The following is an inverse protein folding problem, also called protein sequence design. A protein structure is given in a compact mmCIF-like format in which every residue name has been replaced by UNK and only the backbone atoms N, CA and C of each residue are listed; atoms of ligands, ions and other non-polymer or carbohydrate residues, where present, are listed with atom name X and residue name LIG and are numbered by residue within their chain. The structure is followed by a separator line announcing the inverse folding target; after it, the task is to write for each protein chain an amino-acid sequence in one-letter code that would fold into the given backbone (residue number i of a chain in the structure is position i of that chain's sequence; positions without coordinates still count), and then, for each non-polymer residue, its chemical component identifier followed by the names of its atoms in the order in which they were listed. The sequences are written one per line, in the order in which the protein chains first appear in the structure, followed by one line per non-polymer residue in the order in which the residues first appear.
data_IF_293125289071
#
_entry.id   IF_293125289071
#
_cell.length_a   1.000
_cell.length_b   1.000
_cell.length_c   1.000
_cell.angle_alpha   90.00
_cell.angle_beta   90.00
_cell.angle_gamma   90.00
#
_symmetry.space_group_name_H-M   'P 1'
#
loop_
_entity.id
_entity.type
_entity.pdbx_description
1 polymer ?
#
# COMPACT_ATOMS: atom_id res chain seq x y z
N UNK A 1 63.48 -33.35 -55.34
CA UNK A 1 62.98 -33.24 -53.45
C UNK A 1 61.27 -33.49 -52.96
N UNK A 2 61.00 -34.55 -52.26
CA UNK A 2 60.00 -34.34 -51.55
C UNK A 2 60.35 -33.83 -50.41
N UNK A 3 59.42 -32.72 -49.68
CA UNK A 3 59.61 -32.33 -48.60
C UNK A 3 58.55 -33.18 -47.26
N UNK A 4 59.06 -33.41 -46.58
CA UNK A 4 58.16 -34.59 -45.73
C UNK A 4 57.74 -33.40 -44.61
N UNK A 5 56.31 -33.26 -44.66
CA UNK A 5 55.62 -32.19 -43.88
C UNK A 5 55.08 -33.33 -42.51
N UNK A 6 56.17 -32.92 -41.37
CA UNK A 6 55.95 -33.82 -39.73
C UNK A 6 54.53 -32.86 -39.30
N UNK A 7 53.40 -33.36 -39.61
CA UNK A 7 52.41 -33.23 -38.71
C UNK A 7 52.23 -33.86 -37.36
N UNK A 8 52.77 -32.38 -36.24
CA UNK A 8 52.85 -32.37 -34.96
C UNK A 8 51.37 -32.45 -34.74
N UNK A 9 50.99 -33.86 -33.87
CA UNK A 9 49.78 -34.02 -33.39
C UNK A 9 50.06 -32.68 -32.03
N UNK A 10 49.71 -31.81 -31.41
CA UNK A 10 49.25 -31.50 -30.37
C UNK A 10 48.14 -32.24 -29.42
N UNK A 11 48.69 -33.38 -28.73
CA UNK A 11 48.11 -33.96 -27.83
C UNK A 11 46.97 -32.92 -26.67
N UNK A 12 46.39 -33.23 -26.71
CA UNK A 12 45.03 -33.12 -26.09
C UNK A 12 45.19 -33.17 -24.83
N UNK A 13 45.51 -32.35 -23.65
CA UNK A 13 45.73 -32.22 -22.32
C UNK A 13 44.18 -32.19 -22.16
N UNK A 14 44.08 -33.30 -21.22
CA UNK A 14 42.65 -33.43 -20.76
C UNK A 14 42.70 -33.10 -19.19
N UNK A 15 41.63 -32.75 -18.56
CA UNK A 15 41.59 -32.34 -17.53
C UNK A 15 41.86 -33.34 -16.35
N UNK A 16 42.75 -33.20 -15.33
CA UNK A 16 42.43 -33.96 -13.99
C UNK A 16 41.77 -33.78 -13.38
N UNK A 17 41.40 -35.38 -12.70
CA UNK A 17 40.02 -35.75 -11.91
C UNK A 17 40.40 -34.48 -10.61
N UNK A 18 41.39 -34.21 -10.32
CA UNK A 18 41.81 -33.38 -9.02
C UNK A 18 41.17 -32.05 -9.56
N UNK A 19 41.88 -31.29 -10.74
CA UNK A 19 41.43 -30.11 -11.29
C UNK A 19 39.84 -29.55 -11.33
N UNK A 20 38.78 -30.62 -11.59
CA UNK A 20 37.52 -30.37 -11.49
C UNK A 20 37.22 -30.74 -10.38
N UNK A 21 37.26 -31.23 -9.99
CA UNK A 21 37.09 -31.64 -7.94
C UNK A 21 37.48 -30.03 -7.15
N UNK A 22 38.56 -29.62 -7.66
CA UNK A 22 38.38 -28.08 -7.03
C UNK A 22 37.84 -27.24 -7.85
N UNK A 23 37.65 -27.04 -8.67
CA UNK A 23 36.42 -25.84 -9.39
C UNK A 23 35.08 -26.16 -8.96
N UNK A 24 35.07 -27.52 -8.67
CA UNK A 24 33.43 -27.47 -8.59
C UNK A 24 33.10 -27.23 -6.99
N UNK A 25 34.19 -27.32 -6.14
CA UNK A 25 34.66 -26.89 -4.41
C UNK A 25 34.69 -25.65 -4.63
N UNK A 26 35.44 -24.77 -5.45
CA UNK A 26 35.39 -23.39 -4.99
C UNK A 26 34.38 -22.87 -5.70
N UNK A 27 33.82 -23.33 -7.14
CA UNK A 27 32.57 -22.72 -7.39
C UNK A 27 31.53 -22.95 -6.71
N UNK A 28 30.97 -24.28 -5.51
CA UNK A 28 30.08 -24.44 -4.83
C UNK A 28 30.38 -23.96 -3.49
N UNK A 29 31.36 -22.82 -3.14
CA UNK A 29 31.66 -22.35 -1.65
C UNK A 29 31.11 -20.43 -2.48
N UNK A 30 31.60 -19.88 -3.59
CA UNK A 30 31.49 -19.28 -4.17
C UNK A 30 29.61 -18.60 -4.25
N UNK A 31 28.95 -19.73 -4.80
CA UNK A 31 27.84 -20.02 -4.91
C UNK A 31 26.78 -19.82 -3.65
N UNK A 32 27.27 -20.63 -2.62
CA UNK A 32 26.74 -20.35 -1.39
C UNK A 32 27.11 -18.78 -0.87
N UNK A 33 28.07 -18.27 -0.87
CA UNK A 33 28.66 -16.85 -0.52
C UNK A 33 27.77 -15.88 -1.31
N UNK A 34 27.50 -16.05 -2.42
CA UNK A 34 26.35 -15.05 -2.68
C UNK A 34 24.96 -15.21 -2.81
N UNK A 35 24.73 -16.46 -2.30
CA UNK A 35 23.06 -16.74 -2.17
C UNK A 35 22.90 -15.96 -0.27
N UNK A 36 23.50 -16.38 0.31
CA UNK A 36 24.14 -15.64 1.48
C UNK A 36 23.76 -14.19 1.59
N UNK A 37 24.27 -13.61 0.84
CA UNK A 37 25.16 -12.27 0.68
C UNK A 37 23.54 -11.38 -0.03
N UNK A 38 23.00 -11.75 -1.16
CA UNK A 38 21.76 -11.60 -1.40
C UNK A 38 20.56 -11.25 -0.84
N UNK A 39 20.58 -12.12 0.06
CA UNK A 39 19.35 -12.25 0.59
C UNK A 39 18.76 -11.35 1.74
N UNK A 40 19.98 -10.79 2.17
CA UNK A 40 19.73 -9.61 3.10
C UNK A 40 19.14 -7.84 2.32
N UNK A 41 19.77 -7.80 0.78
CA UNK A 41 19.58 -7.15 0.33
C UNK A 41 18.02 -7.15 -0.44
N UNK A 42 17.84 -8.24 -0.63
CA UNK A 42 16.62 -8.55 -1.25
C UNK A 42 15.33 -8.55 -0.75
N UNK A 43 15.34 -8.87 0.77
CA UNK A 43 14.68 -8.50 1.70
C UNK A 43 14.17 -7.30 1.98
N UNK A 44 15.49 -6.33 2.40
CA UNK A 44 15.29 -4.81 2.28
C UNK A 44 14.57 -3.87 0.96
N UNK A 45 14.87 -4.50 -0.71
CA UNK A 45 14.29 -4.15 -1.20
C UNK A 45 12.91 -3.88 -1.00
N UNK A 46 11.94 -5.50 -0.93
CA UNK A 46 11.16 -6.36 -0.81
C UNK A 46 10.24 -4.93 0.15
N UNK A 47 11.17 -4.79 1.22
CA UNK A 47 10.12 -3.66 1.84
C UNK A 47 9.74 -2.18 1.87
N UNK A 48 11.04 -1.80 1.17
CA UNK A 48 11.04 -0.40 0.40
C UNK A 48 10.20 -0.69 -0.21
N UNK A 49 9.78 -1.49 -1.26
CA UNK A 49 8.65 -1.76 -2.21
C UNK A 49 7.21 -1.70 -1.63
N UNK A 50 6.68 -2.37 -0.42
CA UNK A 50 5.99 -2.34 0.64
C UNK A 50 5.48 -0.98 0.88
N UNK A 51 6.37 -0.13 1.54
CA UNK A 51 6.90 1.20 1.86
C UNK A 51 6.06 2.00 1.05
N UNK A 52 6.50 2.24 -0.01
CA UNK A 52 6.22 2.80 -1.32
C UNK A 52 5.33 2.69 -1.98
N UNK A 53 4.82 1.69 -1.87
CA UNK A 53 3.68 1.32 -2.73
C UNK A 53 2.41 1.51 -1.65
N UNK A 54 2.28 1.42 -0.79
CA UNK A 54 1.31 2.15 0.85
C UNK A 54 1.25 3.53 0.43
N UNK A 55 2.45 4.37 0.52
CA UNK A 55 2.62 5.64 0.31
C UNK A 55 1.97 6.53 -0.75
N UNK A 56 2.12 5.55 -2.29
CA UNK A 56 2.00 5.90 -2.99
C UNK A 56 0.27 5.61 -3.32
N UNK A 57 -0.26 4.09 -2.92
CA UNK A 57 -1.91 4.02 -2.68
C UNK A 57 -2.86 4.96 -2.02
N UNK A 58 -1.92 5.95 -0.32
CA UNK A 58 -2.34 6.82 -0.17
C UNK A 58 -2.50 8.27 -0.70
N UNK A 59 -1.63 8.66 -1.27
CA UNK A 59 -1.13 9.75 -2.21
C UNK A 59 -2.44 9.65 -3.22
N UNK A 60 -2.79 8.13 -3.60
CA UNK A 60 -3.73 8.43 -5.10
C UNK A 60 -5.14 8.28 -4.55
N UNK A 61 -5.30 8.12 -3.40
CA UNK A 61 -6.65 8.16 -2.62
C UNK A 61 -7.03 9.63 -2.61
N UNK A 62 -5.93 10.63 -1.98
CA UNK A 62 -6.16 11.85 -1.77
C UNK A 62 -6.14 13.03 -3.48
N UNK A 63 -5.38 11.99 -4.07
CA UNK A 63 -4.86 12.59 -5.86
C UNK A 63 -6.54 12.42 -6.00
N UNK A 64 -7.11 11.38 -5.93
CA UNK A 64 -8.68 11.04 -6.46
C UNK A 64 -9.74 12.18 -5.82
N UNK A 65 -9.34 12.07 -4.67
CA UNK A 65 -10.47 13.13 -3.69
C UNK A 65 -10.39 14.35 -4.18
N UNK A 66 -8.90 14.91 -4.69
CA UNK A 66 -8.80 16.35 -5.08
C UNK A 66 -9.16 16.17 -6.32
N UNK A 67 -9.14 15.91 -7.14
CA UNK A 67 -9.52 15.68 -8.39
C UNK A 67 -10.33 14.52 -9.05
N UNK A 68 -11.72 14.65 -8.65
CA UNK A 68 -12.67 13.86 -8.72
C UNK A 68 -12.93 13.83 -10.87
N UNK A 69 -12.35 12.41 -11.38
CA UNK A 69 -13.01 12.24 -12.71
C UNK A 69 -13.97 11.53 -12.09
N UNK A 70 -14.98 12.24 -13.09
CA UNK A 70 -16.77 11.55 -12.97
C UNK A 70 -16.93 10.55 -14.63
N UNK A 71 -16.34 9.58 -14.15
CA UNK A 71 -16.52 8.60 -15.31
C UNK A 71 -17.93 8.36 -15.67
N UNK A 72 -18.55 8.49 -17.03
CA UNK A 72 -19.93 8.42 -17.12
C UNK A 72 -20.71 7.07 -16.55
N UNK A 73 -19.45 6.16 -16.67
CA UNK A 73 -20.43 4.97 -16.20
C UNK A 73 -20.46 4.37 -15.16
N UNK A 74 -19.67 5.26 -13.86
CA UNK A 74 -19.83 5.16 -12.44
C UNK A 74 -21.34 5.37 -12.17
N UNK A 75 -22.25 6.17 -12.98
CA UNK A 75 -23.21 7.08 -12.29
C UNK A 75 -25.02 5.92 -13.07
N UNK A 76 -24.69 4.93 -13.56
CA UNK A 76 -25.22 4.16 -14.03
C UNK A 76 -25.87 2.95 -13.05
N UNK A 77 -25.13 2.68 -12.01
CA UNK A 77 -24.77 1.68 -10.95
C UNK A 77 -26.27 1.73 -9.69
N UNK A 78 -26.94 2.68 -9.91
CA UNK A 78 -27.36 2.72 -9.33
C UNK A 78 -29.11 2.31 -10.13
N UNK A 79 -29.58 1.20 -10.32
CA UNK A 79 -30.50 0.80 -10.96
C UNK A 79 -31.96 1.17 -10.60
N UNK A 80 -32.29 2.48 -10.37
CA UNK A 80 -33.44 3.07 -10.02
C UNK A 80 -33.88 4.13 -11.40
N UNK A 81 -34.49 4.14 -12.08
CA UNK A 81 -34.83 4.18 -13.45
C UNK A 81 -35.13 5.88 -13.02
N UNK A 82 -34.52 6.57 -14.30
CA UNK A 82 -35.17 8.10 -15.03
C UNK A 82 -34.58 9.89 -14.14
N UNK A 83 -33.62 9.38 -12.88
CA UNK A 83 -32.91 11.27 -12.27
C UNK A 83 -32.02 10.99 -13.31
N UNK A 84 -32.05 12.28 -14.03
CA UNK A 84 -30.26 12.89 -14.96
C UNK A 84 -29.90 13.63 -13.36
N UNK A 85 -28.40 12.73 -13.36
CA UNK A 85 -27.43 12.39 -12.71
C UNK A 85 -26.92 14.14 -12.44
N UNK A 86 -27.62 15.24 -12.53
CA UNK A 86 -26.80 16.33 -11.89
C UNK A 86 -26.94 16.70 -10.55
N UNK A 87 -27.48 15.86 -9.62
CA UNK A 87 -27.80 16.43 -8.25
C UNK A 87 -26.99 14.98 -7.61
N UNK A 88 -26.19 14.17 -7.95
CA UNK A 88 -25.11 13.34 -7.30
C UNK A 88 -23.62 14.06 -7.27
N UNK A 89 -23.26 14.48 -6.29
CA UNK A 89 -21.89 14.73 -6.21
C UNK A 89 -21.03 13.73 -5.71
N UNK A 90 -20.22 13.12 -6.07
CA UNK A 90 -18.76 12.72 -4.89
C UNK A 90 -17.84 13.63 -3.90
N UNK A 91 -18.60 13.20 -3.14
CA UNK A 91 -18.36 13.68 -1.69
C UNK A 91 -16.33 12.97 -1.22
N UNK A 92 -16.11 12.27 -1.81
CA UNK A 92 -14.92 11.50 -1.41
C UNK A 92 -14.75 9.96 -1.60
N UNK A 93 -13.72 9.50 -0.74
CA UNK A 93 -13.19 8.03 -0.17
C UNK A 93 -13.12 7.97 0.77
N UNK A 94 -14.08 6.09 1.14
CA UNK A 94 -14.10 5.76 1.93
C UNK A 94 -12.75 4.55 2.18
N UNK A 95 -11.85 4.47 3.31
CA UNK A 95 -10.83 3.60 3.09
C UNK A 95 -10.58 2.97 4.73
N UNK A 96 -10.72 1.38 4.36
CA UNK A 96 -11.58 0.84 5.55
C UNK A 96 -10.21 -0.11 5.89
N UNK A 97 -9.58 -0.30 7.13
CA UNK A 97 -8.37 -1.31 7.42
C UNK A 97 -9.21 -2.16 8.30
N UNK A 98 -9.55 -3.69 7.51
CA UNK A 98 -10.76 -4.75 8.25
C UNK A 98 -9.38 -5.59 8.89
N UNK A 99 -10.14 -6.20 9.59
CA UNK A 99 -9.66 -6.96 10.90
C UNK A 99 -9.00 -8.44 9.69
N UNK A 100 -9.27 -8.72 8.88
CA UNK A 100 -8.23 -9.66 7.91
C UNK A 100 -6.98 -9.36 7.55
N UNK A 101 -7.19 -7.80 7.66
CA UNK A 101 -5.62 -6.94 7.40
C UNK A 101 -6.05 -6.66 5.50
N UNK A 102 -7.30 -6.65 4.79
CA UNK A 102 -7.46 -6.48 3.89
C UNK A 102 -7.41 -4.81 3.66
N UNK A 103 -6.99 -4.07 2.78
CA UNK A 103 -7.50 -2.49 3.03
C UNK A 103 -8.47 -2.51 1.74
N UNK A 104 -9.57 -1.48 1.62
CA UNK A 104 -10.84 -1.59 1.05
C UNK A 104 -10.84 -0.08 0.91
N UNK A 105 -10.72 -0.07 -0.09
CA UNK A 105 -11.76 1.59 -0.54
C UNK A 105 -12.76 1.41 -1.46
N UNK A 106 -13.64 3.00 -1.39
CA UNK A 106 -14.84 2.68 -1.87
C UNK A 106 -15.04 4.19 -2.15
N UNK A 107 -15.69 4.95 -3.61
CA UNK A 107 -16.15 5.99 -3.86
C UNK A 107 -17.00 6.37 -3.03
N UNK A 108 -17.90 7.25 -2.42
CA UNK A 108 -18.42 8.17 -1.66
C UNK A 108 -19.20 9.28 -2.13
N UNK A 109 -20.66 9.15 -2.29
CA UNK A 109 -21.65 10.02 -2.97
C UNK A 109 -22.33 10.76 -1.90
N UNK A 110 -23.03 11.95 -2.57
CA UNK A 110 -24.44 12.82 -1.27
C UNK A 110 -25.14 13.14 -2.41
N UNK A 111 -26.10 12.85 -2.20
CA UNK A 111 -27.45 12.83 -3.24
C UNK A 111 -27.89 14.04 -3.20
N UNK A 112 -27.61 15.13 -1.99
CA UNK A 112 -28.72 16.17 -2.07
C UNK A 112 -27.37 17.55 -2.07
N UNK A 113 -26.58 17.77 -2.16
CA UNK A 113 -25.46 18.71 -2.29
C UNK A 113 -25.28 19.16 -0.99
N UNK A 114 -25.61 18.71 0.46
CA UNK A 114 -26.14 19.24 1.65
C UNK A 114 -24.59 18.67 2.10
N UNK A 115 -24.14 19.18 2.97
CA UNK A 115 -23.31 18.40 3.64
C UNK A 115 -23.52 17.69 5.07
N UNK A 116 -24.72 17.09 4.53
CA UNK A 116 -25.19 16.15 6.12
C UNK A 116 -24.71 14.89 5.33
N UNK A 117 -23.89 14.59 6.61
CA UNK A 117 -23.50 13.24 6.34
C UNK A 117 -24.39 11.72 6.68
N UNK A 118 -25.47 12.02 6.58
CA UNK A 118 -26.36 11.32 7.00
C UNK A 118 -27.06 10.47 5.38
N UNK A 119 -26.98 11.57 4.29
CA UNK A 119 -27.48 10.98 2.97
C UNK A 119 -26.29 10.50 1.81
N UNK A 120 -24.78 9.93 2.76
CA UNK A 120 -23.83 9.74 1.88
C UNK A 120 -24.47 8.13 1.58
N UNK A 121 -23.88 7.91 0.31
CA UNK A 121 -23.87 6.15 -0.07
C UNK A 121 -22.53 5.92 -0.88
N UNK A 122 -22.47 4.49 -0.63
CA UNK A 122 -21.40 4.09 -1.93
C UNK A 122 -21.62 4.22 -3.11
N UNK A 123 -20.52 4.35 -3.69
CA UNK A 123 -20.42 3.97 -5.40
C UNK A 123 -20.89 2.00 -5.83
N UNK A 124 -21.84 2.05 -6.27
CA UNK A 124 -21.84 0.80 -6.60
C UNK A 124 -22.02 -0.13 -5.91
N UNK A 125 -23.02 -1.29 -5.99
CA UNK A 125 -23.15 -2.83 -5.56
C UNK A 125 -22.29 -3.26 -5.50
N UNK A 126 -21.27 -3.58 -4.21
CA UNK A 126 -20.05 -4.36 -3.86
C UNK A 126 -19.02 -4.75 -4.75
N UNK A 127 -18.91 -4.57 -6.27
CA UNK A 127 -18.22 -4.88 -7.44
C UNK A 127 -17.62 -3.83 -7.29
N UNK A 128 -17.59 -2.71 -6.88
CA UNK A 128 -16.77 -1.16 -7.13
C UNK A 128 -15.32 -1.00 -5.65
N UNK A 129 -15.47 -2.48 -4.96
CA UNK A 129 -14.52 -1.98 -3.89
C UNK A 129 -13.20 -2.53 -4.47
N UNK A 130 -12.45 -1.36 -4.63
CA UNK A 130 -10.98 -1.66 -4.91
C UNK A 130 -10.45 -2.14 -3.40
N UNK A 131 -9.73 -3.52 -3.71
CA UNK A 131 -9.09 -4.61 -2.68
C UNK A 131 -7.77 -4.28 -2.58
N UNK A 132 -7.21 -3.20 -2.06
CA UNK A 132 -5.72 -3.31 -1.39
C UNK A 132 -5.07 -4.16 -0.70
N UNK A 133 -4.26 -4.99 -1.38
CA UNK A 133 -3.21 -5.86 -0.62
C UNK A 133 -1.36 -5.39 -0.55
N UNK A 134 -0.94 -5.03 0.66
CA UNK A 134 0.42 -4.89 0.81
C UNK A 134 0.93 -6.06 0.21
N UNK A 135 2.14 -5.68 -0.65
CA UNK A 135 2.96 -6.49 -1.60
C UNK A 135 4.13 -7.07 -0.29
N UNK A 136 4.57 -7.94 -0.63
CA UNK A 136 5.71 -9.02 -0.17
C UNK A 136 5.22 -8.97 1.49
N UNK A 137 4.05 -9.81 1.53
CA UNK A 137 3.13 -9.85 2.67
C UNK A 137 3.62 -8.97 3.34
N UNK A 138 3.37 -7.54 3.26
CA UNK A 138 4.01 -6.33 3.98
C UNK A 138 2.28 -6.09 5.27
N UNK A 139 2.77 -5.71 6.16
CA UNK A 139 1.51 -5.57 7.44
C UNK A 139 1.28 -3.87 7.93
N UNK A 140 0.40 -3.03 7.99
CA UNK A 140 0.18 -2.15 8.14
C UNK A 140 -0.48 -1.98 9.51
N UNK A 141 0.25 -1.31 10.89
CA UNK A 141 -0.02 -1.62 12.45
C UNK A 141 0.33 -0.22 12.70
N UNK A 142 -0.81 -0.16 14.00
CA UNK A 142 -0.78 0.90 14.58
C UNK A 142 0.43 1.43 15.63
N UNK A 143 1.07 2.39 15.26
CA UNK A 143 1.77 2.67 16.54
C UNK A 143 1.80 2.72 17.91
N UNK A 144 0.31 2.55 18.30
CA UNK A 144 0.20 2.37 19.77
C UNK A 144 -0.02 0.73 19.93
N UNK A 145 0.22 -0.27 19.36
CA UNK A 145 -0.48 -1.54 19.67
C UNK A 145 1.40 -2.20 18.93
N UNK A 146 1.34 -3.02 20.32
CA UNK A 146 2.71 -4.14 20.13
C UNK A 146 2.41 -4.94 19.10
N UNK A 147 2.43 -4.75 18.24
CA UNK A 147 2.19 -5.79 16.68
C UNK A 147 1.02 -6.21 16.38
N UNK A 148 -0.43 -5.25 16.54
CA UNK A 148 -1.48 -5.19 16.51
C UNK A 148 -1.53 -4.83 14.64
N UNK A 149 -2.29 -5.16 14.05
CA UNK A 149 -2.94 -4.81 12.24
C UNK A 149 -3.20 -3.37 12.87
N UNK A 150 -3.55 -2.12 11.84
CA UNK A 150 -4.27 -1.29 11.85
C UNK A 150 -5.82 -1.46 11.77
N UNK A 151 -6.05 -0.51 12.89
CA UNK A 151 -8.15 -1.17 12.28
C UNK A 151 -8.45 0.12 12.30
N UNK A 152 -9.98 0.21 11.40
CA UNK A 152 -10.78 1.18 12.12
C UNK A 152 -10.79 1.91 10.25
N UNK A 153 -11.23 2.85 9.59
CA UNK A 153 -11.42 3.64 8.38
C UNK A 153 -11.33 5.02 8.79
N UNK A 154 -10.90 5.39 7.66
CA UNK A 154 -11.01 6.52 6.91
C UNK A 154 -12.06 7.41 5.88
N UNK A 155 -12.71 8.25 6.31
CA UNK A 155 -13.36 9.19 5.06
C UNK A 155 -12.73 9.97 5.31
N UNK A 156 -11.97 10.30 3.64
CA UNK A 156 -11.90 11.37 2.81
C UNK A 156 -12.89 12.25 2.47
N UNK A 157 -12.82 13.27 2.79
CA UNK A 157 -13.69 14.12 1.68
C UNK A 157 -13.35 15.17 1.19
N UNK A 158 -13.90 15.83 0.30
CA UNK A 158 -14.07 17.30 -0.43
C UNK A 158 -14.81 17.98 0.02
N UNK A 159 -14.41 19.04 0.55
CA UNK A 159 -15.93 20.28 0.54
C UNK A 159 -16.49 20.65 -0.80
N UNK A 160 -18.04 20.42 -0.82
CA UNK A 160 -18.75 20.84 -2.21
C UNK A 160 -18.38 22.11 -2.88
N UNK A 161 -17.81 23.35 -2.14
CA UNK A 161 -16.73 24.49 -3.07
C UNK A 161 -15.25 24.15 -3.61
N UNK A 162 -15.21 22.74 -2.78
CA UNK A 162 -13.69 22.34 -3.46
C UNK A 162 -12.48 22.97 -2.89
N UNK A 163 -12.42 23.59 -2.18
CA UNK A 163 -11.78 24.32 -1.53
C UNK A 163 -10.81 23.80 0.00
N UNK A 164 -11.52 22.42 0.50
CA UNK A 164 -10.64 22.00 1.28
C UNK A 164 -11.24 19.95 1.00
N UNK A 165 -10.20 19.61 1.89
CA UNK A 165 -10.08 18.25 1.65
C UNK A 165 -10.26 17.76 3.26
N UNK A 166 -10.91 16.94 3.84
CA UNK A 166 -10.93 16.70 5.15
C UNK A 166 -11.19 15.36 5.70
N UNK A 167 -10.33 14.52 6.48
CA UNK A 167 -9.87 13.11 6.85
C UNK A 167 -10.91 12.95 7.76
N UNK A 168 -11.60 12.37 8.53
CA UNK A 168 -12.13 11.56 9.76
C UNK A 168 -11.90 10.15 9.74
N UNK A 169 -11.63 9.82 10.85
CA UNK A 169 -10.90 8.59 11.44
C UNK A 169 -12.06 8.00 12.46
N UNK A 170 -12.36 6.69 12.13
CA UNK A 170 -13.27 5.67 13.13
C UNK A 170 -12.55 4.35 13.48
N UNK A 171 -12.48 4.23 15.02
CA UNK A 171 -10.92 2.78 14.95
C UNK A 171 -12.46 1.88 15.16
N UNK A 172 -14.41 2.24 15.16
CA UNK A 172 -14.93 1.08 15.37
C UNK A 172 -15.56 0.99 14.06
N UNK A 173 -14.96 1.14 13.18
CA UNK A 173 -15.06 1.07 11.59
C UNK A 173 -14.50 0.39 10.82
N UNK A 174 -14.15 -0.79 11.19
CA UNK A 174 -13.06 -2.20 10.98
C UNK A 174 -13.97 -3.12 9.92
N UNK A 175 -15.43 -3.09 10.01
CA UNK A 175 -16.09 -4.68 9.23
C UNK A 175 -15.42 -4.60 8.24
N UNK A 176 -15.45 -5.51 7.25
CA UNK A 176 -15.43 -6.39 5.80
C UNK A 176 -16.52 -5.57 5.09
N UNK A 177 -17.43 -5.09 5.68
CA UNK A 177 -18.62 -4.56 5.40
C UNK A 177 -18.42 -3.54 4.62
N UNK A 178 -18.39 -2.69 3.48
CA UNK A 178 -17.95 -0.85 3.67
C UNK A 178 -19.62 -0.51 4.12
N UNK A 179 -20.37 -0.73 3.62
CA UNK A 179 -21.41 0.15 4.46
C UNK A 179 -21.65 0.03 5.44
N UNK A 180 -21.17 -0.70 6.24
CA UNK A 180 -21.11 -0.82 8.19
C UNK A 180 -20.64 0.31 8.76
N UNK A 181 -19.07 -0.17 7.96
CA UNK A 181 -18.29 0.88 7.88
C UNK A 181 -18.87 2.58 7.55
N UNK A 182 -18.97 2.85 6.54
CA UNK A 182 -20.18 3.78 6.06
C UNK A 182 -21.12 4.51 7.33
N UNK A 183 -21.96 3.41 7.42
CA UNK A 183 -23.20 3.44 8.51
C UNK A 183 -22.06 4.15 9.81
N UNK A 184 -20.73 3.55 10.37
CA UNK A 184 -20.28 4.66 11.62
C UNK A 184 -20.22 5.76 11.16
N UNK A 185 -20.29 6.26 10.40
CA UNK A 185 -19.74 7.67 10.21
C UNK A 185 -20.78 8.47 10.01
N UNK A 186 -21.96 7.74 9.40
CA UNK A 186 -23.58 8.63 9.80
C UNK A 186 -23.74 8.42 10.96
N UNK A 187 -23.81 7.85 11.70
CA UNK A 187 -24.33 8.01 13.22
C UNK A 187 -23.14 8.85 14.57
N UNK A 188 -21.85 8.92 13.74
CA UNK A 188 -20.87 9.41 14.71
C UNK A 188 -21.04 11.06 14.61
N UNK A 189 -20.59 11.59 15.59
CA UNK A 189 -20.10 13.04 15.94
C UNK A 189 -18.69 13.03 15.21
N UNK A 190 -18.85 13.29 13.78
CA UNK A 190 -17.92 13.10 12.97
C UNK A 190 -16.79 14.62 13.72
N UNK A 191 -15.41 14.38 14.24
CA UNK A 191 -14.57 15.03 14.63
C UNK A 191 -13.23 15.03 13.53
N UNK A 192 -12.88 15.96 13.20
CA UNK A 192 -11.36 15.69 11.77
C UNK A 192 -10.60 14.80 12.51
N UNK A 193 -10.16 13.93 11.87
CA UNK A 193 -8.73 13.38 11.86
C UNK A 193 -7.62 14.36 12.86
N UNK A 194 -6.98 13.96 13.87
CA UNK A 194 -5.71 14.54 14.43
C UNK A 194 -5.03 13.73 13.32
N UNK A 195 -3.46 13.82 13.69
CA UNK A 195 -2.65 13.42 12.77
C UNK A 195 -2.26 11.91 13.26
N UNK A 196 -2.56 11.16 12.04
CA UNK A 196 -2.61 9.45 11.47
C UNK A 196 -1.00 8.93 11.42
N UNK A 197 -0.96 8.08 11.85
CA UNK A 197 0.82 7.12 11.62
C UNK A 197 0.35 5.85 11.87
N UNK A 198 1.08 5.19 10.31
CA UNK A 198 0.83 4.05 10.17
C UNK A 198 2.52 3.12 9.76
N UNK A 199 2.46 2.16 10.94
CA UNK A 199 3.92 1.53 10.28
C UNK A 199 3.46 0.36 9.87
N UNK A 200 4.45 0.45 8.77
CA UNK A 200 4.62 -0.61 7.69
C UNK A 200 5.41 -1.64 7.98
N UNK A 201 5.21 -3.00 8.26
CA UNK A 201 6.08 -3.60 9.03
C UNK A 201 6.39 -4.90 8.17
N UNK A 202 6.86 -6.07 8.11
CA UNK A 202 7.21 -7.15 7.39
C UNK A 202 7.97 -8.34 8.23
N UNK A 203 7.41 -9.33 8.10
CA UNK A 203 8.24 -10.35 8.86
C UNK A 203 9.91 -10.61 8.62
N UNK A 204 10.07 -10.40 7.27
CA UNK A 204 11.12 -10.97 6.44
C UNK A 204 12.17 -10.07 7.16
N UNK A 205 12.22 -9.02 7.82
CA UNK A 205 13.33 -8.32 8.12
C UNK A 205 13.51 -8.43 9.90
N UNK A 206 12.02 -8.83 10.44
CA UNK A 206 12.41 -9.16 12.24
C UNK A 206 13.71 -9.71 12.28
N UNK A 207 14.32 -10.60 11.83
CA UNK A 207 15.85 -11.27 12.04
C UNK A 207 16.89 -10.31 11.74
N UNK A 208 16.43 -9.06 11.48
CA UNK A 208 17.39 -8.52 10.93
C UNK A 208 17.10 -6.77 11.88
N UNK A 209 16.40 -6.87 12.24
CA UNK A 209 16.59 -5.46 13.43
C UNK A 209 15.76 -4.51 13.13
N UNK A 210 14.46 -5.30 12.37
CA UNK A 210 12.99 -4.67 12.33
C UNK A 210 13.39 -2.99 11.94
N UNK A 211 13.57 -2.56 10.56
CA UNK A 211 13.52 -1.31 10.12
C UNK A 211 12.00 -0.89 9.92
N UNK A 212 11.32 -0.51 10.86
CA UNK A 212 9.73 0.43 10.83
C UNK A 212 9.83 1.68 10.07
N UNK A 213 9.01 1.82 9.11
CA UNK A 213 8.96 3.21 8.82
C UNK A 213 7.45 3.44 9.14
N UNK A 214 7.30 4.30 9.21
CA UNK A 214 6.15 5.67 9.72
C UNK A 214 5.73 6.30 8.93
N UNK A 215 4.25 5.70 7.72
CA UNK A 215 3.70 6.62 6.88
C UNK A 215 2.88 7.52 7.63
N UNK A 216 2.88 8.82 7.76
CA UNK A 216 2.38 9.38 8.36
C UNK A 216 0.90 10.41 7.40
N UNK A 217 0.19 10.44 8.33
CA UNK A 217 -1.03 11.51 7.19
C UNK A 217 -1.60 12.95 8.22
N UNK A 218 -0.81 14.33 7.59
CA UNK A 218 -1.11 15.12 8.57
C UNK A 218 -2.57 15.69 9.58
N UNK A 219 -2.71 15.77 10.11
CA UNK A 219 -3.86 16.64 10.81
C UNK A 219 -4.34 17.80 9.70
N UNK A 220 -5.17 18.13 9.37
CA UNK A 220 -5.96 18.70 8.51
C UNK A 220 -5.03 18.94 6.88
N UNK A 221 -5.16 17.29 6.64
CA UNK A 221 -4.88 17.02 5.04
C UNK A 221 -5.74 18.26 4.07
N UNK A 222 -4.74 18.53 3.61
CA UNK A 222 -5.88 19.46 2.31
C UNK A 222 -5.29 19.05 0.91
N UNK A 223 -4.50 18.37 0.78
CA UNK A 223 -3.81 17.82 -0.75
C UNK A 223 -3.04 16.24 -0.22
N UNK A 224 -2.67 15.77 -1.21
CA UNK A 224 -1.67 14.64 -1.81
C UNK A 224 -0.43 14.75 -0.72
N UNK A 225 -0.19 15.67 -0.60
CA UNK A 225 1.40 16.30 0.49
C UNK A 225 1.30 16.11 1.71
N UNK A 226 -0.43 15.74 2.06
CA UNK A 226 -0.79 15.49 3.51
C UNK A 226 -0.47 13.94 3.90
N UNK A 227 0.23 13.10 3.08
CA UNK A 227 0.41 12.15 3.30
C UNK A 227 2.28 12.34 3.38
N UNK A 228 2.81 11.77 4.39
CA UNK A 228 4.65 11.82 4.16
C UNK A 228 5.30 10.79 4.97
N UNK A 229 6.12 10.34 4.32
CA UNK A 229 7.41 9.28 4.96
C UNK A 229 8.27 9.72 5.40
N UNK A 230 7.96 8.97 7.13
CA UNK A 230 8.98 9.79 8.09
C UNK A 230 10.26 9.01 8.31
N UNK A 231 11.14 9.65 8.12
CA UNK A 231 12.31 9.48 8.15
C UNK A 231 12.52 8.58 9.01
N UNK A 232 13.34 6.82 8.89
CA UNK A 232 14.10 6.16 10.04
C UNK A 232 14.78 6.68 11.26
N UNK A 233 15.45 7.90 11.43
CA UNK A 233 16.52 8.31 12.03
C UNK A 233 15.81 9.41 12.78
N UNK A 234 14.63 9.65 12.47
CA UNK A 234 13.83 11.25 12.84
C UNK A 234 13.30 10.42 14.34
N UNK A 235 13.25 11.34 15.30
CA UNK A 235 12.79 11.53 16.34
C UNK A 235 11.17 11.37 16.54
N UNK A 236 10.46 11.98 15.17
CA UNK A 236 8.83 11.24 15.14
C UNK A 236 8.57 10.60 14.71
N UNK A 237 9.89 9.25 14.35
CA UNK A 237 9.34 8.02 14.14
C UNK A 237 8.60 6.65 15.32
N UNK A 238 7.52 7.25 14.80
CA UNK A 238 6.67 6.17 16.18
C UNK A 238 6.67 4.76 16.29
N UNK A 239 7.25 4.26 14.79
CA UNK A 239 7.22 2.69 14.73
C UNK A 239 8.53 2.66 14.91
N UNK A 240 9.39 3.40 15.34
CA UNK A 240 10.90 2.53 16.02
C UNK A 240 11.06 2.38 17.33
N UNK A 241 10.69 1.67 18.10
CA UNK A 241 9.99 1.56 19.74
C UNK A 241 9.85 0.14 19.73
#
# INVERSE_FOLDING_TARGET
MCYNKVMVKKAKRGFTIVEVSLVLAVTGLLLIGTIRGLSGSVARQRYNDTVQDFYDFLTNIYSKVANPSISSDSLDATGDSGGTSEDTVILGELVSFTIDGDIRSATVFNDDHVTNFEKISLSGSGDDINIYTPVWDGEIQSTASDGQPFQGSLLITRSVNGDSIRTYYNSSANSTNMNDNLGRFKTSSLTTSGELNFCVYSDDLSSAGGIRRNIRINANAHNASAVSLVSVDSEDNLCAK
#
